data_IF_580063317659
#
_entry.id   IF_580063317659
#
_cell.length_a   1.000
_cell.length_b   1.000
_cell.length_c   1.000
_cell.angle_alpha   90.00
_cell.angle_beta   90.00
_cell.angle_gamma   90.00
#
_symmetry.space_group_name_H-M   'P 1'
#
loop_
_entity.id
_entity.type
_entity.pdbx_description
1 polymer ?
#
# COMPACT_ATOMS: atom_id res chain seq x y z
N UNK A 1 -20.50 -21.60 -52.11
CA UNK A 1 -20.76 -20.12 -52.00
C UNK A 1 -20.28 -19.88 -50.91
N UNK A 2 -18.53 -18.83 -51.03
CA UNK A 2 -17.97 -17.96 -51.92
C UNK A 2 -18.82 -16.91 -50.78
N UNK A 3 -18.21 -15.74 -50.29
CA UNK A 3 -16.80 -15.08 -51.19
C UNK A 3 -16.28 -14.34 -49.96
N UNK A 4 -14.63 -14.23 -49.59
CA UNK A 4 -13.78 -13.53 -50.76
C UNK A 4 -13.77 -11.66 -49.80
N UNK A 5 -11.93 -11.74 -49.07
CA UNK A 5 -11.29 -11.42 -49.76
C UNK A 5 -10.89 -9.97 -50.00
N UNK A 6 -10.14 -8.96 -49.96
CA UNK A 6 -8.43 -8.89 -50.22
C UNK A 6 -8.09 -7.41 -50.01
N UNK A 7 -7.01 -7.18 -50.55
CA UNK A 7 -5.39 -7.77 -50.70
C UNK A 7 -4.57 -6.80 -49.93
N UNK A 8 -3.01 -6.95 -49.79
CA UNK A 8 -2.03 -7.27 -50.72
C UNK A 8 -0.83 -8.20 -49.74
N UNK A 9 -0.39 -8.72 -51.43
CA UNK A 9 0.87 -9.80 -50.51
C UNK A 9 2.22 -8.49 -52.10
N UNK A 10 3.09 -8.60 -51.29
CA UNK A 10 4.08 -8.64 -52.08
C UNK A 10 5.17 -9.49 -51.88
N UNK A 11 6.09 -10.13 -52.93
CA UNK A 11 6.53 -11.37 -53.42
C UNK A 11 7.86 -11.94 -52.26
N UNK A 12 7.75 -13.45 -52.33
CA UNK A 12 9.06 -14.21 -51.72
C UNK A 12 10.01 -13.28 -51.67
N UNK A 13 11.15 -12.83 -50.70
CA UNK A 13 12.12 -13.22 -50.50
C UNK A 13 12.45 -15.01 -50.08
N UNK A 14 13.34 -15.86 -50.12
CA UNK A 14 13.20 -17.21 -49.15
C UNK A 14 13.98 -16.69 -48.00
N UNK A 15 13.62 -16.23 -47.29
CA UNK A 15 13.87 -16.69 -45.76
C UNK A 15 14.38 -18.39 -45.17
N UNK A 16 15.35 -18.74 -45.29
CA UNK A 16 16.12 -19.64 -44.79
C UNK A 16 14.59 -19.90 -43.84
N UNK A 17 14.30 -21.73 -43.70
CA UNK A 17 13.21 -22.75 -42.85
C UNK A 17 14.07 -22.20 -41.40
N UNK A 18 14.33 -21.13 -40.86
CA UNK A 18 14.90 -21.28 -39.56
C UNK A 18 13.88 -22.44 -38.68
N UNK A 19 14.94 -23.71 -38.62
CA UNK A 19 13.99 -24.54 -37.58
C UNK A 19 13.11 -23.79 -36.59
N UNK A 20 12.33 -24.65 -36.10
CA UNK A 20 10.98 -23.80 -35.28
C UNK A 20 11.97 -23.95 -34.05
N UNK A 21 12.08 -22.87 -33.25
CA UNK A 21 12.52 -22.61 -32.13
C UNK A 21 12.29 -23.66 -31.54
N UNK A 22 13.63 -24.43 -31.12
CA UNK A 22 13.28 -25.75 -30.01
C UNK A 22 12.70 -25.81 -28.98
N UNK A 23 11.34 -25.91 -29.21
CA UNK A 23 11.09 -25.86 -27.87
C UNK A 23 11.07 -26.34 -27.11
N UNK A 24 12.15 -25.50 -25.73
CA UNK A 24 12.77 -26.12 -24.68
C UNK A 24 11.33 -26.48 -24.07
N UNK A 25 11.54 -27.82 -23.23
CA UNK A 25 10.74 -28.91 -22.40
C UNK A 25 9.93 -28.27 -21.57
N UNK A 26 8.81 -28.17 -21.34
CA UNK A 26 7.63 -27.30 -20.04
C UNK A 26 8.23 -27.17 -18.99
N UNK A 27 8.96 -28.62 -18.34
CA UNK A 27 9.47 -28.73 -17.62
C UNK A 27 10.87 -27.92 -16.94
N UNK A 28 11.75 -27.66 -17.92
CA UNK A 28 13.33 -26.66 -17.86
C UNK A 28 12.47 -25.34 -17.67
N UNK A 29 11.71 -25.02 -18.25
CA UNK A 29 10.89 -23.59 -18.05
C UNK A 29 10.16 -23.53 -16.83
N UNK A 30 9.13 -24.47 -16.41
CA UNK A 30 8.78 -24.79 -15.05
C UNK A 30 9.76 -24.82 -13.72
N UNK A 31 11.32 -24.96 -14.22
CA UNK A 31 12.46 -25.15 -12.99
C UNK A 31 12.79 -23.89 -13.24
N UNK A 32 13.16 -23.45 -14.21
CA UNK A 32 13.51 -21.99 -14.07
C UNK A 32 13.08 -20.77 -13.62
N UNK A 33 11.40 -21.28 -14.08
CA UNK A 33 10.66 -20.18 -13.34
C UNK A 33 10.46 -20.44 -11.73
N UNK A 34 10.59 -21.90 -11.25
CA UNK A 34 10.31 -21.75 -9.53
C UNK A 34 11.59 -21.50 -9.24
N UNK A 35 13.14 -21.48 -9.74
CA UNK A 35 14.33 -21.04 -9.07
C UNK A 35 14.58 -19.17 -9.21
N UNK A 36 13.72 -18.45 -10.13
CA UNK A 36 13.94 -17.51 -10.38
C UNK A 36 12.63 -16.69 -9.20
N UNK A 37 11.58 -17.12 -9.20
CA UNK A 37 10.35 -16.97 -8.09
C UNK A 37 10.80 -16.86 -6.58
N UNK A 38 11.86 -17.84 -7.00
CA UNK A 38 12.33 -18.10 -5.07
C UNK A 38 13.85 -16.99 -5.01
N UNK A 39 14.48 -16.88 -5.66
CA UNK A 39 15.45 -15.84 -5.94
C UNK A 39 15.02 -14.61 -5.88
N UNK A 40 13.65 -14.40 -6.64
CA UNK A 40 13.20 -12.75 -6.42
C UNK A 40 12.50 -12.77 -5.02
N UNK A 41 12.05 -13.94 -4.64
CA UNK A 41 11.31 -13.42 -3.07
C UNK A 41 12.30 -13.55 -2.01
N UNK A 42 13.63 -14.28 -1.84
CA UNK A 42 14.32 -13.95 -1.46
C UNK A 42 14.94 -12.31 -1.45
N UNK A 43 15.05 -12.02 -2.87
CA UNK A 43 15.94 -10.29 -3.01
C UNK A 43 14.97 -9.61 -2.51
N UNK A 44 13.62 -9.50 -3.02
CA UNK A 44 12.88 -8.67 -2.12
C UNK A 44 12.27 -8.46 -1.01
N UNK A 45 12.22 -10.07 -0.01
CA UNK A 45 12.09 -10.17 1.59
C UNK A 45 12.67 -8.90 2.24
N UNK A 46 13.68 -8.47 1.97
CA UNK A 46 14.41 -7.46 3.17
C UNK A 46 13.79 -6.44 2.79
N UNK A 47 13.75 -5.70 1.48
CA UNK A 47 12.90 -4.94 1.17
C UNK A 47 11.61 -4.46 1.39
N UNK A 48 10.48 -5.71 1.30
CA UNK A 48 9.39 -5.76 2.43
C UNK A 48 9.50 -5.71 3.73
N UNK A 49 10.38 -6.17 4.13
CA UNK A 49 10.68 -5.91 6.04
C UNK A 49 11.09 -4.72 6.22
N UNK A 50 11.59 -3.60 5.28
CA UNK A 50 12.24 -2.81 5.15
C UNK A 50 10.88 -1.47 5.64
N UNK A 51 9.91 -1.84 4.68
CA UNK A 51 8.51 -1.20 5.29
C UNK A 51 7.55 -1.70 5.63
N UNK A 52 8.02 -2.67 6.78
CA UNK A 52 6.82 -3.24 8.05
C UNK A 52 7.39 -2.50 9.02
N UNK A 53 8.85 -2.37 8.99
CA UNK A 53 9.96 -1.39 10.33
C UNK A 53 9.80 0.14 10.41
N UNK A 54 9.33 0.86 8.41
CA UNK A 54 9.37 1.83 8.57
C UNK A 54 7.60 2.45 9.01
N UNK A 55 6.94 1.56 8.65
CA UNK A 55 5.48 1.84 9.27
C UNK A 55 5.41 1.72 10.69
N UNK A 56 6.22 0.91 11.61
CA UNK A 56 6.26 0.81 13.10
C UNK A 56 7.06 2.09 13.56
N UNK A 57 7.97 2.61 12.82
CA UNK A 57 8.91 3.72 13.36
C UNK A 57 7.96 4.81 13.02
N UNK A 58 6.84 5.02 12.25
CA UNK A 58 5.99 5.99 12.08
C UNK A 58 5.15 6.33 12.86
N UNK A 59 4.40 4.84 13.24
CA UNK A 59 3.44 4.61 14.49
C UNK A 59 4.01 5.12 15.81
N UNK A 60 5.59 4.60 15.73
CA UNK A 60 6.20 5.03 17.17
C UNK A 60 6.58 6.53 17.26
N UNK A 61 6.42 7.15 16.08
CA UNK A 61 6.23 8.43 16.45
C UNK A 61 5.47 9.17 17.05
N UNK A 62 4.18 8.89 16.62
CA UNK A 62 3.16 9.02 17.06
C UNK A 62 2.73 9.51 18.31
N UNK A 63 3.51 8.26 19.71
CA UNK A 63 3.80 8.31 20.63
C UNK A 63 4.01 9.11 21.40
N UNK A 64 5.26 9.93 20.57
CA UNK A 64 5.87 11.31 21.12
C UNK A 64 5.44 12.40 22.03
N UNK A 65 4.18 12.58 21.19
CA UNK A 65 3.19 13.67 21.78
C UNK A 65 2.46 13.22 23.20
N UNK A 66 2.19 12.22 23.01
CA UNK A 66 1.13 11.80 24.43
C UNK A 66 2.14 11.69 25.86
N UNK A 67 3.04 10.88 25.29
CA UNK A 67 4.10 11.11 26.44
C UNK A 67 4.68 12.34 27.08
N UNK A 68 4.78 13.25 26.09
CA UNK A 68 5.58 15.00 26.47
C UNK A 68 4.36 15.32 27.58
N UNK A 69 2.79 15.23 27.07
CA UNK A 69 1.63 15.65 27.01
C UNK A 69 1.16 14.92 28.43
N UNK A 70 1.53 13.65 28.77
CA UNK A 70 1.40 13.48 30.08
C UNK A 70 2.31 13.79 31.01
N UNK A 71 3.65 14.05 30.93
CA UNK A 71 4.63 14.00 31.64
C UNK A 71 4.07 16.03 32.41
N UNK A 72 3.95 16.72 31.06
CA UNK A 72 3.72 18.39 31.46
C UNK A 72 2.62 18.24 31.92
N UNK A 73 1.28 17.76 31.82
CA UNK A 73 0.05 17.64 32.54
C UNK A 73 0.37 17.15 34.24
N UNK A 74 1.71 16.19 34.31
CA UNK A 74 1.96 15.86 35.60
C UNK A 74 3.12 17.25 36.28
N UNK A 75 2.99 18.29 35.29
CA UNK A 75 3.72 19.19 36.55
C UNK A 75 5.22 18.91 36.17
N UNK A 76 6.09 17.89 35.56
CA UNK A 76 7.01 16.97 35.41
C UNK A 76 8.11 17.65 33.98
N UNK A 77 7.64 19.42 34.42
CA UNK A 77 9.01 19.33 33.01
C UNK A 77 9.85 19.39 32.88
N UNK A 78 10.87 19.26 33.80
CA UNK A 78 12.38 18.77 33.83
C UNK A 78 12.32 17.63 33.20
N UNK A 79 11.70 16.56 33.62
CA UNK A 79 11.35 15.17 33.24
C UNK A 79 11.00 15.23 31.37
N UNK A 80 10.02 15.79 30.94
CA UNK A 80 9.52 15.88 29.75
C UNK A 80 10.46 16.61 28.93
N UNK A 81 11.32 17.37 28.82
CA UNK A 81 12.68 17.62 28.28
C UNK A 81 13.76 16.44 28.01
N UNK A 82 14.18 16.20 29.42
CA UNK A 82 14.91 14.72 29.29
C UNK A 82 14.86 13.90 28.59
N UNK A 83 13.31 13.54 28.61
CA UNK A 83 13.02 12.48 27.87
C UNK A 83 12.99 12.80 26.60
N UNK A 84 12.38 14.11 26.23
CA UNK A 84 12.09 14.13 24.80
C UNK A 84 13.46 14.42 24.16
N UNK A 85 14.67 14.97 24.48
CA UNK A 85 15.49 14.96 24.10
C UNK A 85 16.74 13.85 23.99
N UNK A 86 16.59 12.68 24.85
CA UNK A 86 16.82 11.29 24.78
C UNK A 86 15.94 10.42 23.99
N UNK A 87 14.92 10.28 23.60
CA UNK A 87 13.74 9.95 22.70
C UNK A 87 13.93 10.69 21.41
N UNK A 88 14.58 11.77 21.43
CA UNK A 88 14.34 12.21 19.44
C UNK A 88 16.41 11.96 19.05
N UNK A 89 16.94 11.61 20.15
CA UNK A 89 18.59 10.66 19.96
C UNK A 89 18.20 9.36 19.03
N UNK A 90 17.36 8.48 19.70
CA UNK A 90 16.96 7.61 19.67
C UNK A 90 16.22 7.07 18.41
N UNK A 91 15.45 8.17 18.22
CA UNK A 91 14.07 7.61 16.65
C UNK A 91 15.05 8.43 15.71
N UNK A 92 16.17 9.34 15.95
CA UNK A 92 17.23 9.94 14.86
C UNK A 92 18.60 8.37 14.56
N UNK A 93 18.49 7.64 15.38
CA UNK A 93 19.25 6.63 15.15
C UNK A 93 18.53 5.52 14.48
N UNK A 94 17.39 4.93 15.26
CA UNK A 94 16.81 4.88 14.48
C UNK A 94 16.41 4.87 12.91
N UNK A 95 16.10 5.70 12.24
CA UNK A 95 16.32 6.37 10.95
C UNK A 95 16.99 6.25 10.07
N UNK A 96 18.40 6.63 10.75
CA UNK A 96 19.54 6.16 10.14
C UNK A 96 20.01 5.54 9.78
N UNK A 97 20.22 4.30 10.69
CA UNK A 97 20.13 2.77 10.75
C UNK A 97 18.99 2.28 10.01
N UNK A 98 18.15 2.64 9.61
CA UNK A 98 17.11 2.16 8.15
C UNK A 98 17.64 2.21 7.14
N UNK A 99 18.19 3.76 7.02
CA UNK A 99 18.41 4.44 6.10
C UNK A 99 20.03 3.35 5.31
N UNK A 100 20.92 2.81 6.75
CA UNK A 100 21.83 2.70 5.89
C UNK A 100 21.65 1.14 5.80
N UNK A 101 20.69 0.37 6.22
CA UNK A 101 20.60 -1.26 6.22
C UNK A 101 20.36 -1.22 4.73
N UNK A 102 19.08 -0.09 4.18
CA UNK A 102 18.45 0.12 2.71
C UNK A 102 19.86 0.10 2.04
N UNK A 103 20.82 0.74 2.08
CA UNK A 103 22.12 0.84 1.27
C UNK A 103 22.76 0.11 1.31
N UNK A 104 22.85 -0.96 2.28
CA UNK A 104 23.47 -2.53 2.26
C UNK A 104 22.97 -3.26 1.19
N UNK A 105 21.45 -3.00 1.48
CA UNK A 105 20.92 -4.46 0.19
C UNK A 105 20.98 -4.53 -1.66
N UNK A 106 20.87 -5.85 -1.97
CA UNK A 106 21.54 -5.85 -2.91
C UNK A 106 20.94 -5.32 -3.99
N UNK A 107 21.66 -3.95 -4.54
CA UNK A 107 20.72 -3.14 -5.56
C UNK A 107 19.78 -3.72 -7.10
N UNK A 108 20.55 -5.32 -7.25
CA UNK A 108 19.82 -5.14 -8.51
C UNK A 108 19.17 -6.81 -8.28
N UNK A 109 17.86 -6.89 -8.86
CA UNK A 109 16.84 -7.97 -8.83
C UNK A 109 17.58 -8.87 -9.54
N UNK A 110 17.47 -10.46 -9.28
CA UNK A 110 17.56 -11.87 -10.21
C UNK A 110 17.78 -11.30 -11.31
N UNK A 111 18.48 -11.85 -12.50
CA UNK A 111 18.04 -11.72 -14.30
C UNK A 111 17.03 -12.13 -14.15
N UNK A 112 15.93 -12.27 -14.90
CA UNK A 112 15.12 -12.94 -15.74
C UNK A 112 15.63 -13.89 -16.72
N UNK A 113 15.71 -15.34 -16.57
CA UNK A 113 16.06 -16.52 -17.01
C UNK A 113 15.76 -16.27 -19.03
N UNK A 114 16.66 -16.48 -19.68
CA UNK A 114 16.28 -16.56 -21.31
C UNK A 114 15.29 -17.68 -21.57
N UNK A 115 15.15 -18.66 -21.27
CA UNK A 115 14.31 -19.61 -21.16
C UNK A 115 12.56 -18.92 -20.99
N UNK A 116 12.16 -18.40 -19.94
CA UNK A 116 11.30 -17.66 -19.86
C UNK A 116 10.90 -16.31 -19.82
N UNK A 117 11.61 -15.54 -20.64
CA UNK A 117 11.91 -14.16 -20.68
C UNK A 117 11.00 -13.54 -22.09
N UNK A 118 10.43 -14.65 -22.52
CA UNK A 118 10.00 -14.57 -23.59
C UNK A 118 7.87 -14.18 -23.13
N UNK A 119 8.03 -14.86 -22.22
CA UNK A 119 6.57 -14.84 -21.24
C UNK A 119 6.27 -13.00 -20.92
N UNK A 120 5.60 -12.36 -21.57
CA UNK A 120 5.14 -11.05 -21.30
C UNK A 120 4.95 -11.25 -19.73
N UNK A 121 4.10 -11.76 -18.51
CA UNK A 121 4.05 -11.45 -17.85
C UNK A 121 4.83 -11.43 -16.54
N UNK A 122 5.62 -12.70 -16.78
CA UNK A 122 7.25 -12.36 -16.39
C UNK A 122 7.75 -11.43 -16.85
N UNK A 123 8.40 -10.60 -17.99
CA UNK A 123 9.05 -9.34 -18.25
C UNK A 123 8.05 -8.21 -17.33
N UNK A 124 6.97 -7.98 -16.96
CA UNK A 124 6.90 -7.08 -16.25
C UNK A 124 6.76 -7.34 -14.88
N UNK A 125 6.89 -9.00 -14.27
CA UNK A 125 7.17 -9.06 -12.82
C UNK A 125 8.57 -8.73 -12.71
N UNK A 126 9.31 -9.23 -13.68
CA UNK A 126 11.21 -8.27 -13.01
C UNK A 126 11.23 -7.28 -13.12
N UNK A 127 10.26 -6.65 -14.20
CA UNK A 127 10.50 -5.19 -14.48
C UNK A 127 9.95 -4.58 -12.97
N UNK A 128 9.29 -4.80 -12.42
CA UNK A 128 8.42 -4.49 -11.26
C UNK A 128 9.11 -4.39 -9.81
N UNK A 129 10.05 -5.65 -9.86
CA UNK A 129 11.19 -5.98 -8.89
C UNK A 129 12.16 -4.86 -8.77
N UNK A 130 12.45 -4.33 -9.88
CA UNK A 130 13.41 -2.93 -10.30
C UNK A 130 13.00 -2.11 -9.57
N UNK A 131 11.85 -1.30 -9.76
CA UNK A 131 10.70 -0.39 -9.54
C UNK A 131 10.59 -0.68 -7.93
N UNK A 132 10.41 -1.83 -7.37
CA UNK A 132 9.93 -1.93 -5.77
C UNK A 132 11.32 -1.38 -4.84
N UNK A 133 12.72 -1.50 -5.19
CA UNK A 133 14.02 -0.60 -4.47
C UNK A 133 13.70 0.82 -5.13
N UNK A 134 13.59 1.19 -5.64
CA UNK A 134 13.40 2.37 -6.05
C UNK A 134 12.16 3.37 -5.35
N UNK A 135 11.06 2.81 -5.25
CA UNK A 135 10.02 3.06 -4.70
C UNK A 135 10.46 2.79 -3.03
N UNK A 136 10.99 1.71 -2.58
CA UNK A 136 10.95 2.19 -1.00
C UNK A 136 12.54 3.31 -0.49
N UNK A 137 13.48 3.52 -1.55
CA UNK A 137 13.91 4.62 -1.47
C UNK A 137 13.49 5.79 -1.54
N UNK A 138 12.61 5.96 -2.20
CA UNK A 138 11.71 7.17 -2.29
C UNK A 138 10.95 7.16 -0.77
N UNK A 139 10.20 6.16 -0.46
CA UNK A 139 9.36 6.22 1.04
C UNK A 139 10.13 6.33 2.03
N UNK A 140 11.76 5.92 2.20
CA UNK A 140 12.30 5.77 3.18
C UNK A 140 12.94 7.73 3.31
N UNK A 141 13.03 8.35 1.95
CA UNK A 141 13.28 10.14 2.02
C UNK A 141 12.28 10.69 2.31
N UNK A 142 11.25 10.41 2.03
CA UNK A 142 9.88 11.05 2.12
C UNK A 142 9.49 11.17 3.68
N UNK A 143 9.28 9.98 4.47
CA UNK A 143 8.90 9.96 5.51
C UNK A 143 10.07 10.10 6.79
N UNK A 144 11.19 10.21 5.95
CA UNK A 144 12.11 10.73 6.81
C UNK A 144 12.49 12.40 7.52
N UNK A 145 12.11 13.43 6.45
CA UNK A 145 12.16 14.62 6.39
C UNK A 145 10.88 15.02 7.39
N UNK A 146 10.02 14.03 7.31
CA UNK A 146 8.76 14.32 8.02
C UNK A 146 8.52 14.29 9.67
N UNK A 147 9.01 12.93 10.16
CA UNK A 147 9.72 12.36 10.78
C UNK A 147 10.61 12.65 11.76
N UNK A 148 11.83 14.02 10.62
CA UNK A 148 12.64 14.76 11.48
C UNK A 148 12.04 15.76 12.17
N UNK A 149 11.23 16.62 11.18
CA UNK A 149 10.23 17.15 11.37
C UNK A 149 9.36 17.59 12.76
N UNK A 150 8.73 16.32 13.05
CA UNK A 150 8.35 16.02 14.26
C UNK A 150 8.58 16.14 15.10
N UNK A 151 9.90 14.95 15.31
CA UNK A 151 11.23 14.44 16.51
C UNK A 151 11.11 16.14 16.98
N UNK A 152 11.24 17.06 16.21
CA UNK A 152 12.14 18.66 16.51
C UNK A 152 11.17 19.04 17.39
N UNK A 153 9.68 19.07 16.84
CA UNK A 153 8.19 19.31 16.81
C UNK A 153 8.11 18.94 18.85
N UNK A 154 8.34 17.82 18.99
CA UNK A 154 7.67 16.85 19.96
C UNK A 154 9.33 17.88 21.06
N UNK A 155 10.34 17.66 20.84
CA UNK A 155 11.38 18.66 21.60
C UNK A 155 10.99 19.91 21.95
N UNK A 156 10.88 21.02 20.71
CA UNK A 156 10.17 22.06 21.05
C UNK A 156 8.84 21.93 22.38
N UNK A 157 7.94 21.28 22.27
CA UNK A 157 6.80 20.88 22.97
C UNK A 157 7.24 20.45 24.45
N UNK A 158 8.34 20.12 25.36
CA UNK A 158 8.83 20.15 26.16
C UNK A 158 9.00 21.65 26.69
N UNK A 159 8.72 22.43 26.36
CA UNK A 159 8.93 23.74 26.90
C UNK A 159 7.72 23.90 27.71
N UNK A 160 6.83 23.44 27.12
CA UNK A 160 5.08 23.42 27.50
C UNK A 160 4.60 24.85 27.18
N UNK A 161 5.38 25.90 26.54
CA UNK A 161 4.42 27.06 25.42
C UNK A 161 3.63 26.56 24.82
N UNK A 162 2.40 27.21 25.02
CA UNK A 162 1.26 26.72 24.37
C UNK A 162 1.18 26.96 23.05
N UNK A 163 2.53 27.94 22.21
CA UNK A 163 2.47 27.95 20.41
C UNK A 163 3.72 26.56 20.51
N UNK A 164 4.29 26.35 20.93
CA UNK A 164 5.05 24.74 20.75
C UNK A 164 4.27 23.67 21.09
N UNK A 165 2.89 23.53 21.98
CA UNK A 165 2.17 22.63 21.79
C UNK A 165 1.00 22.70 20.62
N UNK A 166 0.25 23.86 20.44
CA UNK A 166 -0.19 23.87 18.61
C UNK A 166 0.55 23.37 17.43
N UNK A 167 1.75 23.86 17.44
CA UNK A 167 2.65 23.45 16.52
C UNK A 167 3.15 21.78 16.56
N UNK A 168 3.31 21.09 17.87
CA UNK A 168 3.17 19.42 17.96
C UNK A 168 1.78 18.89 17.54
N UNK A 169 0.32 19.75 17.93
CA UNK A 169 -0.69 18.98 17.09
C UNK A 169 -0.42 19.46 15.83
N UNK A 170 -0.35 20.50 15.06
CA UNK A 170 -0.15 20.72 13.68
C UNK A 170 0.81 19.79 13.10
N UNK A 171 1.72 19.12 14.13
CA UNK A 171 2.98 18.23 13.23
C UNK A 171 2.20 17.14 13.09
N UNK A 172 1.49 16.53 14.25
CA UNK A 172 1.17 15.08 14.20
C UNK A 172 0.26 14.78 12.93
N UNK A 173 -0.46 15.88 12.66
CA UNK A 173 -1.50 15.79 11.45
C UNK A 173 -0.34 15.44 9.96
N UNK A 174 0.91 16.02 9.82
CA UNK A 174 1.87 15.79 9.06
C UNK A 174 2.57 14.40 8.94
N UNK A 175 2.78 13.93 10.41
CA UNK A 175 3.10 12.82 10.18
C UNK A 175 1.99 11.89 9.73
N UNK A 176 1.03 11.72 9.56
CA UNK A 176 -0.06 10.72 9.42
C UNK A 176 -0.32 10.92 8.37
N UNK A 177 -0.33 11.66 7.42
CA UNK A 177 -0.39 12.35 5.81
C UNK A 177 1.23 11.33 5.44
N UNK A 178 2.26 12.09 5.76
CA UNK A 178 3.31 11.23 5.71
C UNK A 178 3.40 10.01 5.70
N UNK A 179 2.88 9.19 6.57
CA UNK A 179 2.63 7.96 6.78
C UNK A 179 1.39 7.09 5.79
N UNK A 180 0.19 8.20 5.14
CA UNK A 180 -0.74 7.48 4.64
C UNK A 180 -0.21 7.65 3.43
N UNK A 181 0.26 8.74 3.04
CA UNK A 181 1.55 9.06 0.95
C UNK A 181 1.85 7.81 1.39
N UNK A 182 3.04 7.43 2.33
CA UNK A 182 3.66 6.08 1.94
C UNK A 182 3.42 5.02 1.81
N UNK A 183 2.12 4.76 2.46
CA UNK A 183 1.40 3.18 2.13
C UNK A 183 0.82 3.38 0.52
N UNK A 184 0.25 4.48 0.30
CA UNK A 184 -0.21 4.71 -1.35
C UNK A 184 1.25 4.50 -1.90
N UNK A 185 1.76 4.84 -1.93
CA UNK A 185 3.05 4.57 -2.92
C UNK A 185 3.79 3.44 -2.80
N UNK A 186 3.51 2.12 -1.42
CA UNK A 186 3.64 1.12 -1.12
C UNK A 186 2.62 0.39 -2.09
N UNK A 187 1.05 0.43 -1.50
CA UNK A 187 0.16 0.06 -2.39
C UNK A 187 0.42 -0.34 -4.15
N UNK A 188 0.71 1.13 -4.65
CA UNK A 188 0.90 1.36 -5.82
C UNK A 188 2.33 0.40 -6.30
N UNK A 189 3.02 -0.24 -5.44
CA UNK A 189 4.64 -0.85 -5.69
C UNK A 189 4.07 -2.53 -5.46
N UNK A 190 3.09 -2.65 -4.71
CA UNK A 190 2.73 -4.20 -4.47
C UNK A 190 1.01 -4.62 -4.95
N UNK A 191 0.79 -3.46 -5.86
CA UNK A 191 -0.56 -4.41 -6.78
C UNK A 191 0.03 -4.97 -7.73
N UNK A 192 -0.51 -5.84 -8.15
CA UNK A 192 -0.94 -6.65 -9.12
C UNK A 192 -1.18 -6.15 -10.41
N UNK A 193 -1.01 -6.72 -11.43
CA UNK A 193 -1.42 -6.90 -12.79
C UNK A 193 -2.75 -5.86 -13.01
N UNK A 194 -3.02 -5.15 -13.93
CA UNK A 194 -4.68 -4.42 -14.06
C UNK A 194 -5.58 -5.98 -14.60
N UNK A 195 -6.44 -5.67 -14.17
CA UNK A 195 -7.77 -6.83 -13.83
C UNK A 195 -7.39 -8.08 -13.26
N UNK A 196 -6.75 -7.78 -12.38
CA UNK A 196 -6.40 -9.08 -10.93
C UNK A 196 -7.73 -8.41 -9.62
N UNK A 197 -7.75 -9.24 -8.87
CA UNK A 197 -8.17 -8.87 -7.20
C UNK A 197 -7.73 -7.80 -6.79
N UNK A 198 -6.29 -8.27 -6.70
CA UNK A 198 -5.05 -7.14 -5.90
C UNK A 198 -4.92 -6.12 -6.64
N UNK A 199 -5.21 -6.22 -8.00
CA UNK A 199 -4.89 -4.49 -8.52
C UNK A 199 -5.95 -3.63 -7.76
N UNK A 200 -7.32 -4.26 -7.74
CA UNK A 200 -8.53 -3.42 -7.18
C UNK A 200 -7.89 -3.11 -5.83
N UNK A 201 -7.90 -4.02 -5.36
CA UNK A 201 -7.62 -4.39 -3.34
C UNK A 201 -6.79 -2.71 -3.29
N UNK A 202 -5.81 -3.02 -3.78
CA UNK A 202 -4.61 -1.70 -3.40
C UNK A 202 -4.88 -0.36 -4.09
N UNK A 203 -5.68 -0.26 -5.35
CA UNK A 203 -6.63 1.38 -5.74
C UNK A 203 -7.70 1.81 -4.57
N UNK A 204 -8.65 0.38 -4.46
CA UNK A 204 -9.48 0.93 -2.92
C UNK A 204 -8.89 1.51 -1.85
N UNK A 205 -8.22 1.04 -1.33
CA UNK A 205 -6.62 0.95 -0.36
C UNK A 205 -6.49 2.22 -0.31
N UNK A 206 -5.91 2.62 -1.40
CA UNK A 206 -5.27 4.21 -1.92
C UNK A 206 -6.23 5.40 -1.80
N UNK A 207 -7.27 5.12 -2.55
CA UNK A 207 -8.13 6.35 -2.77
C UNK A 207 -8.91 6.64 -1.34
N UNK A 208 -8.97 5.39 -0.38
CA UNK A 208 -9.33 5.39 1.22
C UNK A 208 -8.36 6.12 1.84
N UNK A 209 -6.95 6.11 1.66
CA UNK A 209 -6.10 6.86 2.21
C UNK A 209 -5.71 8.48 1.59
N UNK A 210 -6.45 8.75 0.50
CA UNK A 210 -6.64 9.78 0.12
C UNK A 210 -7.91 10.62 0.29
N UNK A 211 -8.63 9.89 1.00
CA UNK A 211 -10.01 10.67 1.81
C UNK A 211 -9.47 11.28 3.47
N UNK A 212 -8.53 10.18 3.88
CA UNK A 212 -7.95 10.14 4.99
C UNK A 212 -7.08 11.29 5.16
N UNK A 213 -6.06 11.01 3.92
CA UNK A 213 -5.09 12.58 3.68
C UNK A 213 -5.83 13.81 3.68
N UNK A 214 -6.87 14.25 2.86
CA UNK A 214 -7.41 15.69 2.69
C UNK A 214 -8.23 15.69 4.08
N UNK A 215 -8.84 14.87 4.96
CA UNK A 215 -9.34 15.22 6.16
C UNK A 215 -7.95 15.47 7.21
N UNK A 216 -7.08 15.19 7.09
CA UNK A 216 -5.91 15.20 7.87
C UNK A 216 -5.85 16.60 7.89
N UNK A 217 -5.40 17.13 6.32
CA UNK A 217 -5.09 18.24 6.31
C UNK A 217 -5.87 19.65 6.43
N UNK A 218 -6.92 19.07 6.05
CA UNK A 218 -8.11 19.73 6.92
C UNK A 218 -7.86 20.43 8.31
N UNK A 219 -8.05 19.14 9.10
CA UNK A 219 -7.93 19.48 10.49
C UNK A 219 -6.79 19.96 11.30
N UNK A 220 -5.40 19.67 10.35
CA UNK A 220 -3.90 20.48 10.51
C UNK A 220 -4.41 22.10 9.85
N UNK A 221 -4.91 22.29 8.91
CA UNK A 221 -5.25 23.92 8.86
C UNK A 221 -5.73 24.54 10.03
N UNK A 222 -6.99 23.59 10.17
CA UNK A 222 -7.75 24.61 11.51
C UNK A 222 -7.00 24.51 12.89
N UNK A 223 -6.53 23.23 13.04
CA UNK A 223 -5.49 23.45 14.28
C UNK A 223 -4.69 24.77 14.35
N UNK A 224 -3.90 24.95 12.93
CA UNK A 224 -2.75 25.94 13.07
C UNK A 224 -3.85 27.14 12.67
N UNK A 225 -4.85 27.30 12.32
CA UNK A 225 -5.45 28.54 12.14
C UNK A 225 -5.37 28.83 10.64
N UNK A 226 -5.03 28.05 9.96
CA UNK A 226 -4.52 28.21 8.50
C UNK A 226 -6.18 28.64 7.53
N UNK A 227 -6.26 29.11 6.59
CA UNK A 227 -7.57 29.65 5.96
C UNK A 227 -7.46 27.95 4.99
N UNK A 228 -8.56 27.67 4.66
CA UNK A 228 -9.03 26.28 3.89
C UNK A 228 -10.20 26.43 3.38
N UNK A 229 -10.29 25.86 2.00
CA UNK A 229 -11.17 25.45 1.43
C UNK A 229 -12.24 24.50 1.96
N UNK A 230 -13.25 24.81 2.72
CA UNK A 230 -13.86 23.69 2.88
C UNK A 230 -14.82 22.87 1.96
N UNK A 231 -15.25 23.33 1.22
CA UNK A 231 -16.35 23.10 -0.12
C UNK A 231 -15.28 22.32 -1.04
N UNK A 232 -13.94 22.59 -1.77
CA UNK A 232 -13.05 21.78 -2.48
C UNK A 232 -12.77 20.93 -1.22
N UNK A 233 -12.36 20.62 -0.33
CA UNK A 233 -12.17 19.80 0.46
C UNK A 233 -13.18 18.42 0.53
N UNK A 234 -14.61 19.00 0.64
CA UNK A 234 -15.65 17.70 1.05
C UNK A 234 -15.81 17.21 -0.82
N UNK A 235 -15.50 18.05 -1.41
CA UNK A 235 -15.37 17.38 -3.33
C UNK A 235 -14.64 16.40 -3.51
N UNK A 236 -13.18 16.91 -3.24
CA UNK A 236 -12.16 15.68 -3.25
C UNK A 236 -12.28 14.23 -2.33
N UNK A 237 -12.91 14.77 -1.05
CA UNK A 237 -12.80 13.47 -0.20
C UNK A 237 -13.96 12.54 -0.94
N UNK A 238 -15.71 13.09 -1.47
CA UNK A 238 -16.21 12.36 -2.25
C UNK A 238 -15.57 12.02 -3.64
N UNK A 239 -14.83 12.44 -4.26
CA UNK A 239 -14.44 12.29 -5.40
C UNK A 239 -13.41 10.69 -5.11
N UNK A 240 -12.90 10.59 -3.92
CA UNK A 240 -11.91 9.63 -4.03
C UNK A 240 -12.67 8.64 -3.39
N UNK A 241 -13.69 8.87 -2.08
CA UNK A 241 -14.59 7.92 -1.82
C UNK A 241 -15.57 7.03 -2.84
N UNK A 242 -15.99 7.60 -4.29
CA UNK A 242 -16.22 7.17 -5.12
C UNK A 242 -15.48 6.43 -5.75
N UNK A 243 -14.17 6.80 -6.55
CA UNK A 243 -13.17 6.14 -6.61
C UNK A 243 -12.61 4.32 -6.26
N UNK A 244 -12.57 4.92 -4.84
CA UNK A 244 -12.25 3.89 -3.64
C UNK A 244 -13.40 3.10 -3.91
N UNK A 245 -15.02 3.45 -4.18
CA UNK A 245 -16.30 2.36 -4.08
C UNK A 245 -15.77 1.72 -5.61
N UNK A 246 -15.91 2.42 -6.46
CA UNK A 246 -15.72 1.63 -8.01
C UNK A 246 -14.58 0.37 -8.22
N UNK A 247 -13.31 0.72 -7.20
CA UNK A 247 -12.40 -0.17 -7.09
C UNK A 247 -12.76 -1.56 -6.69
N UNK A 248 -13.62 -1.48 -5.09
CA UNK A 248 -14.13 -2.63 -4.54
C UNK A 248 -15.29 -3.61 -5.56
N UNK A 249 -16.05 -2.60 -6.23
CA UNK A 249 -17.12 -3.36 -7.21
C UNK A 249 -16.15 -3.65 -8.28
N UNK A 250 -14.97 -3.36 -8.61
CA UNK A 250 -14.41 -4.00 -9.40
C UNK A 250 -13.46 -5.15 -9.13
N UNK A 251 -13.17 -5.34 -8.07
CA UNK A 251 -12.46 -6.12 -7.60
C UNK A 251 -13.90 -7.43 -7.14
N UNK A 252 -14.54 -6.99 -7.00
CA UNK A 252 -15.98 -7.75 -7.17
C UNK A 252 -16.04 -8.86 -8.63
N UNK A 253 -15.87 -7.80 -9.34
CA UNK A 253 -16.15 -8.75 -11.21
C UNK A 253 -14.48 -8.97 -11.21
N UNK A 254 -13.81 -9.09 -10.30
CA UNK A 254 -12.79 -9.83 -11.29
C UNK A 254 -12.26 -10.62 -10.38
N UNK A 255 -12.33 -11.11 -8.97
CA UNK A 255 -12.74 -12.17 -8.52
C UNK A 255 -13.62 -13.51 -8.90
N UNK A 256 -14.93 -12.39 -9.66
CA UNK A 256 -15.92 -13.38 -10.43
C UNK A 256 -15.35 -14.04 -11.47
N UNK A 257 -14.50 -13.18 -12.02
CA UNK A 257 -14.10 -13.97 -13.69
C UNK A 257 -13.01 -14.70 -12.94
N UNK A 258 -11.99 -14.67 -12.20
CA UNK A 258 -11.23 -15.02 -11.57
C UNK A 258 -11.46 -16.50 -11.43
N UNK A 259 -12.75 -16.91 -10.81
CA UNK A 259 -13.34 -17.89 -10.21
C UNK A 259 -14.07 -18.96 -11.69
N UNK A 260 -14.38 -17.64 -12.31
CA UNK A 260 -15.07 -18.62 -13.60
C UNK A 260 -13.84 -18.97 -14.75
N UNK A 261 -12.60 -18.67 -14.60
CA UNK A 261 -11.50 -18.89 -15.44
C UNK A 261 -11.02 -20.43 -14.31
N UNK A 262 -10.52 -20.48 -13.31
CA UNK A 262 -10.43 -21.61 -12.87
C UNK A 262 -11.52 -22.75 -12.70
N UNK A 263 -12.82 -22.24 -12.45
CA UNK A 263 -13.66 -23.38 -12.65
C UNK A 263 -13.63 -24.07 -14.45
N UNK A 264 -13.46 -23.31 -15.40
CA UNK A 264 -13.15 -23.58 -16.77
C UNK A 264 -11.93 -24.09 -16.98
N UNK A 265 -10.98 -24.60 -16.02
CA UNK A 265 -9.47 -25.48 -16.34
C UNK A 265 -9.98 -26.67 -16.48
N UNK A 266 -9.65 -27.54 -17.06
CA UNK A 266 -10.25 -28.81 -16.93
C UNK A 266 -9.35 -29.99 -16.35
N UNK A 267 -7.85 -29.21 -16.23
CA UNK A 267 -7.05 -29.98 -15.45
C UNK A 267 -6.91 -29.58 -14.13
N UNK A 268 -7.64 -28.77 -13.36
CA UNK A 268 -7.54 -27.68 -12.33
C UNK A 268 -8.42 -28.55 -11.53
N UNK A 269 -9.90 -28.66 -11.99
CA UNK A 269 -11.36 -28.34 -11.37
C UNK A 269 -11.35 -30.07 -10.91
N UNK A 270 -11.08 -30.56 -9.30
CA UNK A 270 -10.92 -31.63 -8.08
C UNK A 270 -9.93 -31.96 -7.58
N UNK A 271 -8.96 -30.79 -8.34
CA UNK A 271 -7.49 -31.63 -7.91
C UNK A 271 -7.25 -30.40 -6.27
N UNK A 272 -6.56 -31.17 -5.26
CA UNK A 272 -6.32 -30.55 -3.91
C UNK A 272 -5.97 -29.13 -3.86
N UNK A 273 -5.34 -28.49 -4.87
CA UNK A 273 -4.63 -27.08 -5.46
C UNK A 273 -6.73 -26.26 -5.73
N UNK A 274 -7.23 -26.68 -6.40
CA UNK A 274 -8.20 -26.05 -6.39
C UNK A 274 -9.50 -25.64 -5.33
N UNK A 275 -9.21 -26.80 -4.30
CA UNK A 275 -9.73 -26.52 -3.30
C UNK A 275 -9.24 -25.98 -2.25
N UNK A 276 -7.73 -25.55 -2.06
CA UNK A 276 -7.09 -24.45 -1.60
C UNK A 276 -7.20 -23.43 -2.48
N UNK A 277 -7.36 -23.01 -3.52
CA UNK A 277 -7.69 -21.73 -3.67
C UNK A 277 -9.01 -21.07 -3.78
N UNK A 278 -9.91 -21.97 -3.75
CA UNK A 278 -11.34 -21.90 -3.39
C UNK A 278 -12.07 -21.35 -2.34
N UNK A 279 -11.44 -20.95 -1.01
CA UNK A 279 -11.53 -20.49 -0.03
C UNK A 279 -10.61 -18.96 0.08
N UNK A 280 -9.75 -18.83 -0.56
CA UNK A 280 -8.64 -17.57 -1.09
C UNK A 280 -9.70 -16.69 -1.85
N UNK A 281 -10.43 -17.43 -2.84
CA UNK A 281 -11.05 -16.08 -3.75
C UNK A 281 -12.62 -15.65 -2.64
N UNK A 282 -13.51 -17.13 -1.96
CA UNK A 282 -14.30 -16.00 -0.99
C UNK A 282 -13.60 -15.29 -0.36
N UNK A 283 -12.36 -15.16 0.32
CA UNK A 283 -11.55 -13.94 1.27
C UNK A 283 -11.30 -12.70 0.52
N UNK A 284 -11.56 -12.69 -0.75
CA UNK A 284 -11.27 -11.70 -1.90
C UNK A 284 -12.72 -10.85 -1.94
N UNK A 285 -13.57 -11.86 -1.76
CA UNK A 285 -15.48 -11.40 -1.65
C UNK A 285 -15.30 -10.60 -0.46
N UNK A 286 -15.12 -10.92 0.60
CA UNK A 286 -15.21 -10.07 1.78
C UNK A 286 -14.44 -9.42 2.39
N UNK A 287 -13.51 -8.98 1.63
CA UNK A 287 -11.96 -8.09 1.22
C UNK A 287 -12.60 -6.95 0.65
N UNK A 288 -13.35 -7.31 -0.52
CA UNK A 288 -14.38 -5.94 -1.30
C UNK A 288 -15.60 -5.54 -1.04
N UNK A 289 -16.50 -6.42 -0.14
CA UNK A 289 -17.10 -6.09 0.84
C UNK A 289 -16.43 -4.84 1.79
N UNK A 290 -15.65 -5.25 2.65
CA UNK A 290 -15.11 -4.13 3.36
C UNK A 290 -15.08 -3.47 2.85
N UNK A 291 -14.01 -2.96 1.78
CA UNK A 291 -13.36 -1.64 1.21
C UNK A 291 -15.07 -1.02 0.79
N UNK A 292 -16.00 -1.60 0.39
CA UNK A 292 -17.50 -0.93 -0.06
C UNK A 292 -17.91 -0.23 1.23
N UNK A 293 -17.28 -0.80 2.25
CA UNK A 293 -18.17 -0.52 3.65
C UNK A 293 -17.61 1.27 4.16
N UNK A 294 -16.16 0.46 3.60
CA UNK A 294 -14.70 2.07 4.46
C UNK A 294 -15.13 3.11 3.40
N UNK A 295 -15.49 2.95 1.72
CA UNK A 295 -15.91 3.57 1.04
C UNK A 295 -16.88 4.74 1.62
N UNK A 296 -18.07 3.85 1.45
CA UNK A 296 -19.40 4.75 2.52
C UNK A 296 -19.01 5.21 3.99
N UNK A 297 -18.29 5.11 3.99
CA UNK A 297 -17.75 5.70 5.80
C UNK A 297 -17.11 6.60 5.26
N UNK A 298 -16.15 6.76 4.32
CA UNK A 298 -15.99 7.68 3.85
C UNK A 298 -16.85 9.19 2.86
N UNK A 299 -17.87 8.78 2.29
CA UNK A 299 -18.82 9.59 2.11
C UNK A 299 -19.43 10.17 2.94
N UNK A 300 -20.02 9.31 4.41
CA UNK A 300 -20.48 9.72 5.85
C UNK A 300 -19.30 11.03 6.39
N UNK A 301 -17.96 10.47 5.95
CA UNK A 301 -16.76 11.96 6.54
C UNK A 301 -17.25 13.38 5.83
N UNK A 302 -17.08 13.25 4.53
CA UNK A 302 -17.52 14.10 3.76
C UNK A 302 -18.56 14.62 3.96
N UNK A 303 -19.48 14.34 4.15
CA UNK A 303 -21.13 15.02 4.88
C UNK A 303 -20.74 15.55 5.94
N UNK A 304 -20.31 14.84 7.10
CA UNK A 304 -20.10 15.75 8.50
C UNK A 304 -19.14 16.27 8.66
N UNK A 305 -18.09 16.23 7.43
CA UNK A 305 -17.26 17.46 7.15
C UNK A 305 -17.93 18.37 6.42
N UNK A 306 -19.09 18.73 5.76
CA UNK A 306 -19.82 19.86 5.57
C UNK A 306 -20.67 20.64 6.25
N UNK A 307 -20.99 19.64 6.54
CA UNK A 307 -21.85 19.96 8.30
C UNK A 307 -21.21 20.69 9.46
N UNK A 308 -19.98 20.42 9.08
CA UNK A 308 -19.07 21.19 10.65
C UNK A 308 -18.98 20.20 12.06
N UNK A 309 -19.83 19.18 11.67
CA UNK A 309 -20.38 18.19 13.11
C UNK A 309 -19.29 17.18 13.23
N UNK A 310 -18.44 17.73 14.12
CA UNK A 310 -17.39 17.27 14.90
C UNK A 310 -17.59 16.01 15.69
N UNK A 311 -18.76 15.71 15.78
CA UNK A 311 -19.72 14.27 16.89
C UNK A 311 -19.98 12.93 15.55
N UNK A 312 -20.53 13.83 14.49
CA UNK A 312 -20.44 12.88 13.42
C UNK A 312 -19.45 12.83 13.12
N UNK A 313 -17.94 13.53 12.51
CA UNK A 313 -16.75 13.11 12.21
C UNK A 313 -16.38 12.17 12.85
N UNK A 314 -16.41 12.20 14.71
CA UNK A 314 -15.87 11.32 15.60
C UNK A 314 -16.58 9.87 15.21
N UNK A 315 -17.89 9.91 14.91
CA UNK A 315 -18.65 8.44 15.12
C UNK A 315 -18.76 7.93 14.18
N UNK A 316 -18.43 8.12 12.55
CA UNK A 316 -17.50 7.79 11.30
C UNK A 316 -16.39 7.65 11.47
N UNK A 317 -15.38 7.90 12.03
CA UNK A 317 -13.78 7.60 11.83
C UNK A 317 -13.91 6.41 13.28
N UNK A 318 -14.51 6.45 14.20
CA UNK A 318 -14.84 5.09 15.34
C UNK A 318 -15.02 3.76 14.58
N UNK A 319 -16.38 4.02 13.48
CA UNK A 319 -16.63 2.92 12.59
C UNK A 319 -15.66 2.05 11.63
N UNK A 320 -14.79 3.44 10.87
CA UNK A 320 -13.75 3.16 10.34
C UNK A 320 -12.60 2.68 10.73
N UNK A 321 -11.93 2.76 12.20
CA UNK A 321 -11.19 1.97 12.40
C UNK A 321 -12.05 0.58 12.70
N UNK A 322 -13.14 0.57 13.17
CA UNK A 322 -13.05 -1.19 13.38
C UNK A 322 -13.39 -1.74 11.91
N UNK A 323 -13.90 -1.28 10.49
CA UNK A 323 -14.04 -1.80 9.83
C UNK A 323 -12.13 -1.92 9.16
N UNK A 324 -11.15 -0.86 9.27
CA UNK A 324 -9.80 -1.21 9.20
C UNK A 324 -9.43 -2.55 9.57
N UNK A 325 -9.51 -2.99 10.66
CA UNK A 325 -9.23 -3.84 11.47
C UNK A 325 -9.51 -5.20 11.42
N UNK A 326 -11.03 -4.59 10.62
CA UNK A 326 -11.17 -5.91 9.89
C UNK A 326 -10.83 -6.51 8.68
N UNK A 327 -10.67 -4.99 7.67
CA UNK A 327 -9.74 -5.51 7.04
C UNK A 327 -8.02 -6.20 6.89
N UNK A 328 -7.85 -5.64 8.42
CA UNK A 328 -6.14 -6.25 8.00
C UNK A 328 -6.64 -7.59 9.07
N UNK A 329 -7.64 -7.58 9.81
CA UNK A 329 -7.43 -9.21 10.01
C UNK A 329 -7.91 -10.22 8.85
N UNK A 330 -8.71 -9.93 8.15
CA UNK A 330 -8.84 -10.64 6.41
C UNK A 330 -7.76 -10.62 5.39
N UNK A 331 -6.83 -9.75 5.76
CA UNK A 331 -5.93 -9.90 5.21
C UNK A 331 -4.97 -11.02 5.80
N UNK A 332 -4.82 -10.74 6.95
CA UNK A 332 -3.71 -11.65 7.47
C UNK A 332 -4.45 -13.05 7.56
N UNK A 333 -6.01 -13.56 7.97
CA UNK A 333 -6.38 -14.91 7.54
C UNK A 333 -5.62 -15.59 6.10
N UNK A 334 -5.88 -14.26 4.93
CA UNK A 334 -5.76 -14.87 3.72
C UNK A 334 -3.87 -14.66 3.52
N UNK A 335 -2.81 -14.21 3.98
CA UNK A 335 -1.72 -14.64 4.20
C UNK A 335 -1.35 -16.22 4.67
N UNK A 336 -2.11 -16.22 6.07
CA UNK A 336 -1.98 -17.73 6.70
C UNK A 336 -2.34 -18.86 5.62
N UNK A 337 -3.32 -18.29 4.67
CA UNK A 337 -4.17 -19.50 3.96
C UNK A 337 -2.95 -19.65 2.88
N UNK A 338 -1.91 -18.73 2.02
CA UNK A 338 -1.52 -19.00 0.97
C UNK A 338 -0.09 -19.40 2.09
N UNK A 339 0.44 -19.10 3.04
CA UNK A 339 1.73 -19.91 3.79
C UNK A 339 1.30 -21.22 3.78
N UNK A 340 0.10 -21.76 4.38
CA UNK A 340 0.11 -22.90 4.51
C UNK A 340 -0.08 -24.30 3.26
N UNK A 341 -0.05 -23.34 1.95
CA UNK A 341 -0.32 -24.05 0.78
C UNK A 341 1.43 -24.18 -0.04
N UNK A 342 2.47 -23.86 1.02
CA UNK A 342 3.35 -24.51 0.70
C UNK A 342 4.35 -25.24 1.34
#
# INVERSE_FOLDING_TARGET
>A
MAAVLLFAVTPAAASTTEPPPAVQSLEVQAADMQDWLGRSAAWSAPYTAMIDQRADRLVSLGQGKDHVLNLLNAVKNREARSWAVRWAAEQRAGMAAEYEAFSGLPPTPPPLPATISTDPALRQSAQSLVELRDRIGTLLRQTQSSGETYIDLVVAASSGRAGDLAALDGGHYAVLEAHLEAEILMLTATRGPVGEPNYYFSNAMAEANRVAITWLQLNRAIVLGQPFDRAGTVRRMREHAALSREAADDMTLSTTRTKQMLDNEPDLVGTPLYQALMPMLESLYRSAELERQIADQNVALAAATEANDGNAQNAVVAKAEVLVAERAAEFSRRQLMLAAMQ
#
